data_IF_733581606282
#
_entry.id   IF_733581606282
#
_cell.length_a   1.000
_cell.length_b   1.000
_cell.length_c   1.000
_cell.angle_alpha   90.00
_cell.angle_beta   90.00
_cell.angle_gamma   90.00
#
_symmetry.space_group_name_H-M   'P 1'
#
loop_
_entity.id
_entity.type
_entity.pdbx_description
1 polymer ?
#
# COMPACT_ATOMS: atom_id res chain seq x y z
N UNK A 1 -4.16 14.23 5.20
CA UNK A 1 -3.56 13.53 6.07
C UNK A 1 -2.05 13.30 5.24
N UNK A 2 -0.80 13.17 6.03
CA UNK A 2 0.24 13.17 4.75
C UNK A 2 0.82 12.15 3.66
N UNK A 3 1.33 12.17 2.81
CA UNK A 3 0.87 10.89 1.91
C UNK A 3 2.04 10.01 2.76
N UNK A 4 1.79 8.51 2.29
CA UNK A 4 2.23 7.71 2.79
C UNK A 4 3.37 7.10 1.86
N UNK A 5 4.36 6.90 2.29
CA UNK A 5 5.91 6.51 1.15
C UNK A 5 6.14 5.02 2.03
N UNK A 6 7.04 4.70 0.62
CA UNK A 6 7.61 3.25 1.12
C UNK A 6 8.57 3.19 1.93
N UNK A 7 9.07 3.10 2.64
CA UNK A 7 10.17 2.98 3.87
C UNK A 7 11.34 2.43 3.03
N UNK A 8 11.24 1.91 1.82
CA UNK A 8 12.43 1.12 1.72
C UNK A 8 11.43 0.47 -0.04
N UNK A 9 12.45 0.21 -1.39
CA UNK A 9 11.92 -0.07 -2.58
C UNK A 9 12.62 -1.44 -2.04
N UNK A 10 11.24 -2.39 -2.70
CA UNK A 10 11.57 -4.04 -2.42
C UNK A 10 11.65 -4.46 -3.92
N UNK A 11 11.86 -5.46 -4.37
CA UNK A 11 11.51 -5.96 -5.46
C UNK A 11 10.79 -6.85 -4.94
N UNK A 12 9.62 -7.06 -5.91
CA UNK A 12 8.44 -7.66 -6.07
C UNK A 12 7.94 -9.06 -6.94
N UNK A 13 7.77 -10.08 -7.32
CA UNK A 13 6.58 -11.01 -8.02
C UNK A 13 5.84 -11.19 -7.63
N UNK A 14 4.95 -11.30 -9.09
CA UNK A 14 3.90 -11.98 -8.44
C UNK A 14 3.51 -13.93 -8.56
N UNK A 15 3.30 -14.23 -7.69
CA UNK A 15 2.78 -15.80 -7.49
C UNK A 15 1.25 -16.15 -7.45
N UNK A 16 0.49 -16.85 -8.23
CA UNK A 16 -0.63 -17.07 -8.30
C UNK A 16 -1.43 -16.15 -8.27
N UNK A 17 -2.29 -15.40 -7.16
CA UNK A 17 -3.07 -14.63 -6.68
C UNK A 17 -2.22 -13.77 -5.60
N UNK A 18 -1.14 -13.86 -5.44
CA UNK A 18 -0.65 -12.66 -4.41
C UNK A 18 0.66 -12.29 -5.07
N UNK A 19 1.14 -11.43 -4.74
CA UNK A 19 2.24 -10.40 -4.62
C UNK A 19 3.22 -11.03 -3.14
N UNK A 20 4.89 -11.33 -3.78
CA UNK A 20 5.83 -11.48 -2.74
C UNK A 20 6.90 -10.36 -2.68
N UNK A 21 7.06 -9.75 -2.06
CA UNK A 21 7.84 -8.69 -1.70
C UNK A 21 8.86 -9.32 -0.98
N UNK A 22 10.20 -8.81 -2.05
CA UNK A 22 11.58 -9.54 -1.67
C UNK A 22 12.79 -7.99 -0.80
N UNK A 23 12.70 -8.15 0.55
CA UNK A 23 13.87 -6.97 1.08
C UNK A 23 15.01 -7.20 0.20
N UNK A 24 15.93 -6.23 -0.79
CA UNK A 24 16.98 -6.56 -0.72
C UNK A 24 18.00 -7.25 0.27
N UNK A 25 17.75 -6.46 2.08
CA UNK A 25 18.56 -6.25 2.62
C UNK A 25 18.66 -7.73 3.60
N UNK A 26 17.52 -7.90 3.69
CA UNK A 26 17.40 -8.82 4.52
C UNK A 26 17.02 -10.05 4.33
N UNK A 27 16.80 -10.19 2.83
CA UNK A 27 16.41 -11.40 2.07
C UNK A 27 14.69 -11.86 2.81
N UNK A 28 14.13 -11.22 3.34
CA UNK A 28 12.84 -11.58 4.08
C UNK A 28 11.64 -11.20 2.81
N UNK A 29 11.04 -12.22 2.71
CA UNK A 29 9.27 -12.08 2.18
C UNK A 29 8.65 -11.91 2.56
N UNK A 30 7.54 -10.78 1.80
CA UNK A 30 6.21 -10.69 2.84
C UNK A 30 5.55 -10.62 1.72
N UNK A 31 3.84 -11.17 1.99
CA UNK A 31 3.02 -11.64 0.83
C UNK A 31 2.06 -10.75 0.76
N UNK A 32 1.58 -10.07 0.06
CA UNK A 32 0.45 -8.89 -0.30
C UNK A 32 -0.31 -9.62 -1.18
N UNK A 33 -2.13 -9.50 -0.60
CA UNK A 33 -3.27 -9.45 -1.76
C UNK A 33 -2.67 -8.84 -2.70
N UNK A 34 -3.58 -8.50 -3.82
CA UNK A 34 -3.61 -7.83 -4.99
C UNK A 34 -3.59 -6.58 -4.40
N UNK A 35 -4.88 -6.27 -3.88
CA UNK A 35 -5.47 -4.88 -3.28
C UNK A 35 -4.80 -4.35 -2.39
N UNK A 36 -3.73 -4.71 -1.04
CA UNK A 36 -2.69 -4.19 -0.46
C UNK A 36 -1.16 -4.12 -1.28
N UNK A 37 -1.01 -4.40 -2.25
CA UNK A 37 0.15 -4.23 -3.05
C UNK A 37 -0.41 -3.27 -4.19
N UNK A 38 -1.24 -3.20 -4.26
CA UNK A 38 -1.63 -1.35 -5.31
C UNK A 38 -1.54 -0.30 -4.53
N UNK A 39 -2.40 -0.53 -3.59
CA UNK A 39 -1.66 0.64 -2.33
C UNK A 39 -0.74 0.71 -2.08
N UNK A 40 -0.15 -0.28 -1.97
CA UNK A 40 1.50 -0.06 -1.11
C UNK A 40 2.36 0.59 -2.43
N UNK A 41 2.06 0.35 -3.82
CA UNK A 41 2.25 1.01 -5.16
C UNK A 41 2.24 2.22 -5.34
N UNK A 42 1.00 2.78 -4.58
CA UNK A 42 0.88 4.26 -4.45
C UNK A 42 1.44 5.06 -3.39
N UNK A 43 1.94 4.40 -2.69
CA UNK A 43 2.88 5.15 -0.98
C UNK A 43 4.13 5.62 -2.03
N UNK A 44 4.20 6.50 -2.70
CA UNK A 44 4.94 7.24 -3.16
C UNK A 44 5.42 8.57 -2.35
N UNK A 45 4.68 8.80 -1.68
CA UNK A 45 5.06 10.05 -0.78
C UNK A 45 4.22 11.25 -1.39
N UNK A 46 3.68 11.13 -2.35
CA UNK A 46 2.86 12.41 -3.24
C UNK A 46 1.39 12.24 -3.13
N UNK A 47 0.87 11.12 -3.39
CA UNK A 47 -0.32 10.33 -3.68
C UNK A 47 -0.88 10.74 -2.23
N UNK A 48 -2.01 11.14 -2.14
CA UNK A 48 -2.67 11.97 -0.73
C UNK A 48 -4.04 10.01 -0.89
N UNK A 49 -4.34 10.06 0.74
CA UNK A 49 -4.93 9.07 0.69
C UNK A 49 -6.56 9.27 -0.01
N UNK A 50 -6.85 10.73 -0.45
CA UNK A 50 -7.98 11.03 -0.91
C UNK A 50 -7.68 10.80 -2.56
N UNK A 51 -6.78 10.77 -2.85
CA UNK A 51 -6.47 10.64 -4.37
C UNK A 51 -6.09 8.96 -4.68
N UNK A 52 -5.89 8.25 -3.88
CA UNK A 52 -6.06 7.02 -4.15
C UNK A 52 -7.08 6.32 -3.72
N UNK A 53 -8.17 7.06 -3.16
CA UNK A 53 -10.07 6.49 -2.64
C UNK A 53 -10.27 6.87 -4.53
N UNK A 54 -10.06 8.31 -4.89
CA UNK A 54 -10.78 8.50 -5.98
C UNK A 54 -10.67 7.23 -7.38
N UNK A 55 -9.26 6.79 -7.14
CA UNK A 55 -8.72 5.54 -8.29
C UNK A 55 -9.63 4.31 -8.19
N UNK A 56 -9.45 4.16 -7.03
CA UNK A 56 -10.32 2.86 -6.27
C UNK A 56 -12.07 2.55 -5.96
N UNK A 57 -12.39 3.96 -6.37
CA UNK A 57 -13.56 4.02 -6.26
C UNK A 57 -14.37 4.36 -7.06
N UNK A 58 -16.20 3.24 -7.28
CA UNK A 58 -16.92 3.70 -8.32
C UNK A 58 -17.92 4.36 -7.75
N UNK A 59 -18.88 4.82 -8.32
CA UNK A 59 -20.14 5.78 -8.02
C UNK A 59 -20.66 4.98 -6.89
N UNK A 60 -20.92 5.94 -5.47
CA UNK A 60 -21.61 5.17 -4.41
C UNK A 60 -20.94 4.41 -3.75
N UNK A 61 -19.51 4.21 -3.56
CA UNK A 61 -18.76 3.75 -2.36
C UNK A 61 -17.52 4.31 -1.74
N UNK A 62 -17.43 5.51 -2.19
CA UNK A 62 -16.18 6.01 -2.26
C UNK A 62 -15.64 6.22 -0.41
N UNK A 63 -16.83 6.43 0.75
CA UNK A 63 -16.13 6.13 1.91
C UNK A 63 -16.21 4.91 2.16
N UNK A 64 -16.61 3.67 1.99
CA UNK A 64 -16.30 2.63 2.30
C UNK A 64 -14.93 2.03 1.62
N UNK A 65 -14.78 3.13 0.53
CA UNK A 65 -13.03 2.89 -0.15
C UNK A 65 -12.10 3.10 0.65
N UNK A 66 -12.46 4.15 1.18
CA UNK A 66 -11.45 5.09 1.96
C UNK A 66 -11.29 4.88 3.29
N UNK A 67 -12.30 3.68 4.05
CA UNK A 67 -12.06 3.09 4.91
C UNK A 67 -11.36 2.01 5.11
N UNK A 68 -11.62 1.22 3.83
CA UNK A 68 -10.56 -0.09 3.61
C UNK A 68 -9.36 0.38 3.04
N UNK A 69 -9.23 1.47 2.70
CA UNK A 69 -7.71 2.32 2.16
C UNK A 69 -6.96 2.20 3.45
N UNK A 70 -7.50 3.24 4.82
CA UNK A 70 -6.61 3.30 5.64
C UNK A 70 -6.36 2.10 6.57
N UNK A 71 -7.51 1.08 6.41
CA UNK A 71 -7.28 0.35 7.51
C UNK A 71 -6.05 -0.87 6.44
N UNK A 72 -5.61 -1.09 5.23
CA UNK A 72 -4.70 -1.45 4.38
C UNK A 72 -3.37 -0.80 4.89
N UNK A 73 -3.14 0.75 4.82
CA UNK A 73 -2.21 2.01 5.17
C UNK A 73 -1.74 1.37 6.56
N UNK A 74 -2.73 0.99 7.81
CA UNK A 74 -2.37 0.99 8.69
C UNK A 74 -1.69 -0.38 9.06
N UNK A 75 -2.12 -1.06 8.20
CA UNK A 75 -0.94 -2.80 8.69
C UNK A 75 0.06 -2.61 7.87
N UNK A 76 -0.24 -1.72 6.58
CA UNK A 76 1.27 -1.80 5.61
C UNK A 76 2.15 -0.85 6.31
N UNK A 77 1.99 -0.01 7.55
CA UNK A 77 3.10 0.74 8.09
C UNK A 77 3.70 -0.39 9.64
N UNK A 78 2.45 -1.13 10.14
CA UNK A 78 2.90 -1.69 11.01
C UNK A 78 3.59 -3.03 10.73
N UNK A 79 3.94 -3.82 9.66
CA UNK A 79 4.90 -4.08 9.06
C UNK A 79 6.19 -3.00 8.49
N UNK A 80 6.20 -2.18 8.75
CA UNK A 80 7.36 -1.36 8.61
C UNK A 80 7.35 -1.43 6.91
N UNK A 81 6.28 -1.17 6.11
CA UNK A 81 6.94 -1.31 4.74
C UNK A 81 6.02 0.47 4.00
N UNK A 82 5.74 0.97 5.07
CA UNK A 82 5.35 2.33 4.38
C UNK A 82 5.68 3.24 5.77
N UNK A 83 5.89 4.22 5.40
CA UNK A 83 5.88 5.48 6.77
C UNK A 83 4.96 6.56 6.07
N UNK A 84 4.65 7.52 7.08
CA UNK A 84 4.54 8.75 6.53
C UNK A 84 5.09 10.01 6.75
N UNK A 85 5.33 10.82 5.96
CA UNK A 85 6.34 12.19 5.93
C UNK A 85 5.38 13.27 6.38
N UNK A 86 6.73 13.84 7.16
CA UNK A 86 6.17 14.86 7.83
C UNK A 86 5.47 16.08 7.30
#
# INVERSE_FOLDING_TARGET
MNPPKKTKEMSWTRLGNSYVLVDPDSKENITLDPIAFMVWVQCDGETTIESMTDVFSVDGNRDVVQAALKGILEKLEKNGLIEWNE
#
